data_IF_392456176623
#
_entry.id   IF_392456176623
#
_cell.length_a   1.000
_cell.length_b   1.000
_cell.length_c   1.000
_cell.angle_alpha   90.00
_cell.angle_beta   90.00
_cell.angle_gamma   90.00
#
_symmetry.space_group_name_H-M   'P 1'
#
loop_
_entity.id
_entity.type
_entity.pdbx_description
1 polymer ?
#
# COMPACT_ATOMS: atom_id res chain seq x y z
N UNK A 1 17.26 -13.21 21.92
CA UNK A 1 18.10 -14.87 22.53
C UNK A 1 18.78 -13.81 24.09
N UNK A 2 18.67 -14.14 24.67
CA UNK A 2 19.41 -13.92 25.82
C UNK A 2 20.02 -14.86 26.32
N UNK A 3 21.23 -14.97 26.08
CA UNK A 3 22.10 -16.01 27.07
C UNK A 3 22.39 -15.98 28.09
N UNK A 4 21.65 -16.53 29.11
CA UNK A 4 22.12 -15.84 30.39
C UNK A 4 23.63 -16.85 30.37
N UNK A 5 24.44 -16.13 30.24
CA UNK A 5 25.60 -16.33 30.39
C UNK A 5 26.21 -15.87 32.17
N UNK A 6 26.21 -17.08 32.56
CA UNK A 6 26.97 -16.95 34.73
C UNK A 6 28.49 -17.25 34.23
N UNK A 7 28.96 -16.66 35.09
CA UNK A 7 30.61 -15.80 35.34
C UNK A 7 31.53 -16.66 35.04
N UNK A 8 32.80 -15.77 34.57
CA UNK A 8 33.81 -16.16 34.45
C UNK A 8 34.67 -17.22 34.36
N UNK A 9 34.42 -18.48 34.97
CA UNK A 9 35.89 -19.61 35.32
C UNK A 9 35.57 -21.11 35.07
N UNK A 10 33.83 -21.27 34.29
CA UNK A 10 33.95 -22.95 33.88
C UNK A 10 33.20 -21.90 32.89
N UNK A 11 33.39 -23.58 31.67
CA UNK A 11 33.01 -23.49 30.72
C UNK A 11 31.62 -23.25 30.56
N UNK A 12 31.01 -22.10 29.06
CA UNK A 12 29.57 -22.01 29.09
C UNK A 12 28.61 -23.05 28.75
N UNK A 13 27.87 -22.95 29.88
CA UNK A 13 26.94 -24.29 29.95
C UNK A 13 25.92 -23.63 29.35
N UNK A 14 25.42 -24.36 28.44
CA UNK A 14 24.35 -24.02 27.71
C UNK A 14 22.94 -24.33 28.30
N UNK A 15 22.37 -23.46 29.61
CA UNK A 15 21.26 -24.23 30.27
C UNK A 15 19.71 -24.21 29.45
N UNK A 16 19.83 -26.02 29.08
CA UNK A 16 18.94 -26.02 28.23
C UNK A 16 17.24 -26.25 28.95
N UNK A 17 17.12 -25.82 30.45
CA UNK A 17 16.32 -26.22 30.95
C UNK A 17 14.71 -26.26 30.73
N UNK A 18 14.40 -24.95 29.51
CA UNK A 18 13.19 -24.87 29.12
C UNK A 18 12.50 -25.50 27.75
N UNK A 19 11.76 -26.36 28.08
CA UNK A 19 11.34 -27.02 27.17
C UNK A 19 10.83 -26.19 25.82
N UNK A 20 9.97 -25.22 26.22
CA UNK A 20 9.88 -23.86 25.21
C UNK A 20 10.83 -23.40 23.89
N UNK A 21 12.04 -23.07 24.66
CA UNK A 21 12.79 -23.19 24.24
C UNK A 21 13.46 -23.85 23.21
N UNK A 22 13.81 -25.31 23.57
CA UNK A 22 13.73 -26.05 22.17
C UNK A 22 12.89 -26.67 21.49
N UNK A 23 11.65 -25.98 22.14
CA UNK A 23 10.84 -26.68 20.76
C UNK A 23 10.45 -25.15 19.36
N UNK A 24 10.88 -23.99 20.01
CA UNK A 24 10.93 -22.50 19.51
C UNK A 24 12.45 -23.07 18.61
N UNK A 25 13.53 -23.65 18.81
CA UNK A 25 14.71 -23.75 18.20
C UNK A 25 14.72 -24.69 17.32
N UNK A 26 14.08 -25.73 17.38
CA UNK A 26 13.79 -27.16 16.80
C UNK A 26 12.73 -26.38 15.33
N UNK A 27 11.34 -25.74 15.62
CA UNK A 27 10.26 -25.38 14.95
C UNK A 27 11.62 -24.21 13.48
N UNK A 28 12.39 -23.49 14.75
CA UNK A 28 13.16 -22.75 13.48
C UNK A 28 14.41 -23.09 12.52
N UNK A 29 14.89 -24.73 13.06
CA UNK A 29 15.92 -25.48 12.31
C UNK A 29 14.60 -26.42 11.16
N UNK A 30 13.59 -26.21 11.53
CA UNK A 30 13.11 -27.21 10.41
C UNK A 30 12.47 -26.28 9.70
N UNK A 31 11.74 -25.00 9.85
CA UNK A 31 11.91 -23.99 8.62
C UNK A 31 12.74 -23.42 7.66
N UNK A 32 13.65 -23.47 8.51
CA UNK A 32 15.21 -23.19 8.29
C UNK A 32 15.52 -24.02 6.47
N UNK A 33 15.40 -25.30 7.35
CA UNK A 33 15.31 -26.39 6.30
C UNK A 33 14.92 -26.31 4.91
N UNK A 34 13.96 -26.25 5.69
CA UNK A 34 12.37 -26.20 4.51
C UNK A 34 12.12 -25.39 3.06
N UNK A 35 13.02 -23.83 3.97
CA UNK A 35 12.86 -22.40 3.06
C UNK A 35 14.45 -22.60 2.33
N UNK A 36 15.42 -22.98 2.88
CA UNK A 36 16.42 -22.59 2.58
C UNK A 36 17.02 -21.39 3.15
N UNK A 37 16.22 -20.30 3.51
CA UNK A 37 16.32 -18.94 4.15
C UNK A 37 17.58 -19.39 5.19
N UNK A 38 18.18 -18.05 5.16
CA UNK A 38 19.70 -18.35 6.41
C UNK A 38 18.72 -17.84 7.68
N UNK A 39 19.67 -18.34 8.66
CA UNK A 39 18.62 -18.82 10.48
C UNK A 39 18.82 -17.28 10.83
N UNK A 40 19.66 -16.07 10.71
CA UNK A 40 19.15 -14.58 11.16
C UNK A 40 18.52 -14.07 10.34
N UNK A 41 18.11 -14.54 8.62
CA UNK A 41 17.07 -13.69 8.57
C UNK A 41 15.41 -14.56 8.70
N UNK A 42 15.75 -15.61 9.16
CA UNK A 42 14.27 -16.32 9.51
C UNK A 42 13.75 -16.00 10.72
N UNK A 43 14.86 -15.89 11.13
CA UNK A 43 14.64 -15.66 12.88
C UNK A 43 14.30 -14.45 13.14
N UNK A 44 14.54 -13.09 12.49
CA UNK A 44 14.26 -11.69 11.77
C UNK A 44 12.90 -12.04 11.24
N UNK A 45 12.54 -13.08 10.44
CA UNK A 45 11.10 -12.82 9.65
C UNK A 45 10.36 -13.48 11.08
N UNK A 46 10.42 -14.45 11.76
CA UNK A 46 9.58 -14.94 12.68
C UNK A 46 9.31 -13.70 14.17
N UNK A 47 10.37 -13.08 14.16
CA UNK A 47 10.16 -12.08 14.91
C UNK A 47 8.95 -10.95 14.63
N UNK A 48 9.57 -9.99 13.53
CA UNK A 48 8.90 -8.92 12.63
C UNK A 48 7.04 -9.99 12.52
N UNK A 49 6.79 -11.39 12.31
CA UNK A 49 5.48 -11.74 12.22
C UNK A 49 5.08 -11.42 13.44
N UNK A 50 5.49 -12.09 14.63
CA UNK A 50 5.12 -12.24 16.02
C UNK A 50 4.76 -10.80 16.48
N UNK A 51 6.06 -9.70 16.27
CA UNK A 51 5.73 -8.75 16.55
C UNK A 51 4.39 -8.02 15.81
N UNK A 52 3.88 -8.14 14.99
CA UNK A 52 2.88 -7.46 14.01
C UNK A 52 1.59 -8.35 14.51
N UNK A 53 1.65 -9.40 15.11
CA UNK A 53 0.67 -10.15 15.80
C UNK A 53 0.05 -9.80 16.74
N UNK A 54 -1.33 -9.94 17.33
CA UNK A 54 -2.05 -9.24 18.42
C UNK A 54 -1.59 -10.15 19.29
N UNK A 55 -1.15 -10.98 19.71
CA UNK A 55 -0.33 -11.66 20.45
C UNK A 55 0.74 -11.29 21.23
N UNK A 56 1.44 -10.12 21.87
CA UNK A 56 2.35 -9.06 21.71
C UNK A 56 3.20 -10.37 22.50
N UNK A 57 3.31 -11.05 23.55
CA UNK A 57 3.74 -11.34 24.56
C UNK A 57 4.64 -13.22 24.55
N UNK A 58 4.24 -13.53 23.53
CA UNK A 58 4.78 -15.37 23.03
C UNK A 58 5.71 -15.24 21.55
N UNK A 59 7.03 -15.17 21.78
CA UNK A 59 7.53 -15.03 20.28
C UNK A 59 7.05 -16.76 20.14
N UNK A 60 6.09 -16.96 19.37
CA UNK A 60 5.57 -18.19 19.11
C UNK A 60 5.17 -18.03 17.49
N UNK A 61 5.97 -19.76 16.67
CA UNK A 61 5.12 -20.03 15.75
C UNK A 61 4.06 -20.29 15.55
N UNK A 62 2.80 -19.52 15.28
CA UNK A 62 1.44 -19.76 14.76
C UNK A 62 1.35 -19.93 13.18
N UNK A 63 -0.14 -20.37 13.09
CA UNK A 63 -0.49 -19.85 12.15
C UNK A 63 -0.20 -18.74 10.97
N UNK A 64 -0.26 -17.78 11.49
CA UNK A 64 0.77 -16.53 10.99
C UNK A 64 2.04 -16.31 10.49
N UNK A 65 2.58 -17.24 11.16
CA UNK A 65 4.13 -17.42 10.30
C UNK A 65 4.30 -17.78 9.46
N UNK A 66 2.89 -19.26 9.52
CA UNK A 66 3.09 -20.19 7.94
C UNK A 66 2.20 -19.24 6.98
N UNK A 67 1.30 -18.17 7.30
CA UNK A 67 0.50 -17.32 6.43
C UNK A 67 1.74 -16.23 5.67
N UNK A 68 2.14 -16.08 6.25
CA UNK A 68 3.11 -14.70 6.29
C UNK A 68 4.28 -15.13 5.10
N UNK A 69 4.52 -16.33 5.35
CA UNK A 69 5.85 -17.77 4.44
C UNK A 69 4.89 -17.62 3.88
N UNK A 70 4.07 -18.35 3.30
CA UNK A 70 3.13 -18.76 2.13
C UNK A 70 3.31 -17.04 1.22
N UNK A 71 2.61 -16.09 1.80
CA UNK A 71 2.61 -14.49 0.77
C UNK A 71 4.37 -13.69 0.34
N UNK A 72 5.00 -14.32 1.28
CA UNK A 72 6.71 -14.15 1.26
C UNK A 72 6.53 -14.92 -0.29
N UNK A 73 6.85 -16.32 -0.04
CA UNK A 73 7.32 -17.37 -1.38
C UNK A 73 6.04 -17.01 -2.44
N UNK A 74 5.17 -16.56 -2.21
CA UNK A 74 4.42 -15.90 -3.66
C UNK A 74 4.42 -14.94 -4.00
N UNK A 75 4.61 -13.98 -3.36
CA UNK A 75 5.35 -12.51 -3.96
C UNK A 75 7.05 -12.60 -4.59
N UNK A 76 7.73 -13.51 -3.81
CA UNK A 76 9.34 -13.47 -4.29
C UNK A 76 9.35 -14.55 -5.53
N UNK A 77 8.25 -15.01 -6.18
CA UNK A 77 8.31 -15.69 -7.05
C UNK A 77 7.78 -14.88 -8.24
N UNK A 78 7.23 -13.55 -7.55
CA UNK A 78 6.99 -12.70 -9.19
C UNK A 78 7.26 -11.58 -9.03
N UNK A 79 8.27 -10.84 -7.75
CA UNK A 79 8.67 -9.67 -7.62
C UNK A 79 10.13 -10.10 -6.71
N UNK A 80 10.93 -8.76 -7.52
CA UNK A 80 12.50 -9.09 -6.19
C UNK A 80 11.97 -8.21 -5.25
N UNK A 81 11.59 -9.28 -4.01
CA UNK A 81 11.84 -8.97 -2.41
C UNK A 81 12.20 -9.90 -2.06
N UNK A 82 13.51 -9.76 -0.80
CA UNK A 82 14.27 -10.42 -0.30
C UNK A 82 13.16 -10.63 1.37
N UNK A 83 13.53 -11.54 1.94
CA UNK A 83 12.92 -12.67 3.05
C UNK A 83 13.03 -10.85 4.16
N UNK A 84 14.19 -10.51 4.13
CA UNK A 84 14.58 -8.88 4.83
C UNK A 84 13.48 -7.85 4.52
N UNK A 85 13.26 -7.75 3.11
CA UNK A 85 12.54 -6.43 2.93
C UNK A 85 11.24 -6.63 3.29
N UNK A 86 10.76 -8.14 2.77
CA UNK A 86 9.39 -8.33 3.79
C UNK A 86 9.04 -8.30 5.20
N UNK A 87 10.14 -9.03 5.91
CA UNK A 87 10.35 -8.64 7.13
C UNK A 87 10.29 -7.29 7.61
N UNK A 88 10.67 -6.46 6.90
CA UNK A 88 10.67 -4.82 7.14
C UNK A 88 9.06 -4.14 6.76
N UNK A 89 8.46 -4.56 5.95
CA UNK A 89 7.41 -4.46 5.38
C UNK A 89 6.16 -4.91 6.40
N UNK A 90 6.42 -6.00 7.41
CA UNK A 90 5.56 -6.48 8.17
C UNK A 90 5.40 -5.64 9.24
N UNK A 91 6.66 -5.66 9.87
CA UNK A 91 7.03 -4.67 10.88
C UNK A 91 8.17 -3.62 10.87
N UNK A 92 9.15 -3.77 11.01
CA UNK A 92 10.40 -2.54 11.35
C UNK A 92 11.44 -3.08 10.74
N UNK A 93 11.83 -2.41 10.37
CA UNK A 93 13.45 -2.43 9.59
C UNK A 93 14.55 -2.73 10.65
N UNK A 94 15.12 -4.13 10.36
CA UNK A 94 16.20 -4.18 11.26
C UNK A 94 17.24 -3.05 11.64
N UNK A 95 17.83 -3.21 12.78
CA UNK A 95 18.80 -1.85 13.70
C UNK A 95 20.25 -2.43 13.58
N UNK A 96 19.91 -4.20 14.05
CA UNK A 96 20.92 -5.04 14.09
C UNK A 96 21.84 -5.18 12.61
N UNK A 97 22.91 -5.29 12.84
CA UNK A 97 24.02 -5.70 12.02
C UNK A 97 24.42 -7.51 11.87
N UNK A 98 23.70 -8.20 10.58
CA UNK A 98 24.35 -9.48 10.52
C UNK A 98 25.58 -10.00 10.03
N UNK A 99 27.08 -10.33 10.81
CA UNK A 99 27.83 -10.49 10.48
C UNK A 99 28.52 -9.51 10.21
N UNK A 100 29.07 -9.20 8.36
CA UNK A 100 29.92 -8.13 8.22
C UNK A 100 29.06 -6.66 7.50
N UNK A 101 27.23 -7.17 7.20
CA UNK A 101 26.56 -6.46 6.29
C UNK A 101 25.85 -5.61 7.44
N UNK A 102 26.09 -4.07 7.10
CA UNK A 102 25.51 -3.22 7.86
C UNK A 102 23.77 -3.59 8.46
N UNK A 103 23.23 -2.92 9.23
CA UNK A 103 21.77 -3.03 9.85
C UNK A 103 20.86 -2.69 8.32
N UNK A 104 19.70 -3.49 8.31
CA UNK A 104 19.07 -2.76 7.26
C UNK A 104 18.51 -1.32 6.55
N UNK A 105 18.37 -0.79 8.51
CA UNK A 105 18.41 0.77 8.44
C UNK A 105 19.23 1.65 7.87
N UNK A 106 20.09 1.13 8.21
CA UNK A 106 21.52 1.79 7.69
C UNK A 106 21.91 1.67 6.25
N UNK A 107 21.21 0.76 5.69
CA UNK A 107 21.96 0.77 3.91
C UNK A 107 20.38 0.87 3.17
N UNK A 108 19.52 1.57 3.95
CA UNK A 108 18.45 2.12 3.22
C UNK A 108 18.84 3.84 3.94
N UNK A 109 19.06 4.20 4.82
CA UNK A 109 18.79 5.60 5.44
C UNK A 109 20.23 6.60 5.04
N UNK A 110 21.21 5.23 5.83
CA UNK A 110 22.83 5.84 6.10
C UNK A 110 23.54 5.26 4.90
N UNK A 111 23.56 5.15 3.89
CA UNK A 111 24.00 4.41 2.76
C UNK A 111 25.25 5.88 2.57
N UNK A 112 27.14 5.54 2.52
CA UNK A 112 27.80 6.35 2.85
C UNK A 112 27.36 7.30 1.10
N UNK A 113 27.11 6.91 0.24
CA UNK A 113 26.62 7.32 -0.99
C UNK A 113 26.07 8.65 -0.86
N UNK A 114 25.26 8.68 0.19
CA UNK A 114 23.83 9.72 0.12
C UNK A 114 24.31 11.08 0.68
N UNK A 115 24.66 10.43 2.19
CA UNK A 115 24.73 11.68 3.11
C UNK A 115 25.88 11.29 3.60
N UNK A 116 26.43 12.98 4.39
CA UNK A 116 27.30 12.60 5.01
C UNK A 116 27.36 12.61 6.98
N UNK A 117 25.97 12.63 6.98
CA UNK A 117 25.71 12.75 8.46
C UNK A 117 24.41 11.62 8.35
N UNK A 118 24.19 10.64 9.33
CA UNK A 118 23.29 9.26 10.05
C UNK A 118 22.10 10.08 10.33
N UNK A 119 21.13 9.12 9.84
CA UNK A 119 20.01 10.06 10.12
C UNK A 119 20.00 9.08 11.57
N UNK A 120 19.50 9.90 12.43
CA UNK A 120 19.81 9.20 13.92
C UNK A 120 18.33 8.95 14.51
N UNK A 121 17.68 7.54 15.57
CA UNK A 121 16.62 7.73 16.24
C UNK A 121 16.91 8.35 17.31
N UNK A 122 16.73 9.24 17.50
CA UNK A 122 16.90 10.11 18.73
C UNK A 122 15.16 10.33 18.87
N UNK A 123 14.58 10.08 18.38
CA UNK A 123 13.29 10.07 19.25
C UNK A 123 12.74 11.63 19.72
N UNK A 124 13.41 12.25 18.57
CA UNK A 124 12.56 14.40 18.93
C UNK A 124 11.21 13.95 17.88
N UNK A 125 10.37 14.95 18.20
CA UNK A 125 9.69 15.15 16.65
C UNK A 125 9.91 15.13 15.71
N UNK A 126 9.23 14.70 14.64
CA UNK A 126 9.49 15.33 13.14
C UNK A 126 8.64 15.78 12.62
N UNK A 127 8.89 17.01 12.02
CA UNK A 127 7.88 17.67 11.89
C UNK A 127 8.03 17.56 9.73
N UNK A 128 7.29 16.92 9.29
CA UNK A 128 6.85 16.51 7.83
C UNK A 128 6.89 17.42 7.09
N UNK A 129 5.88 18.48 7.68
CA UNK A 129 5.63 19.61 6.32
C UNK A 129 6.98 20.82 7.19
N UNK A 130 8.04 20.66 7.87
CA UNK A 130 9.18 21.69 8.05
C UNK A 130 9.34 22.64 6.71
N UNK A 131 9.71 23.54 7.03
CA UNK A 131 10.23 24.56 6.47
C UNK A 131 11.66 25.17 6.80
N UNK A 132 11.98 24.47 7.65
CA UNK A 132 13.35 24.50 8.81
C UNK A 132 14.10 23.66 8.26
N UNK A 133 15.52 24.17 8.74
CA UNK A 133 16.62 23.53 8.38
C UNK A 133 17.00 21.88 8.74
N UNK A 134 16.91 21.54 10.31
CA UNK A 134 17.17 20.17 10.25
C UNK A 134 16.38 19.36 10.00
N UNK A 135 14.95 19.56 10.14
CA UNK A 135 13.74 18.41 10.10
C UNK A 135 13.75 18.27 7.78
N UNK A 136 13.81 19.88 7.10
CA UNK A 136 13.82 19.58 6.46
C UNK A 136 14.93 18.76 5.60
N UNK A 137 16.38 18.86 6.06
CA UNK A 137 17.24 18.24 5.59
C UNK A 137 16.94 16.57 6.21
N UNK A 138 16.27 16.08 6.95
CA UNK A 138 15.72 15.32 7.33
C UNK A 138 14.56 13.89 6.85
N UNK A 139 14.03 14.88 5.76
CA UNK A 139 12.68 14.65 4.58
C UNK A 139 13.68 14.56 3.53
N UNK A 140 14.50 15.18 3.26
CA UNK A 140 15.13 15.27 1.86
C UNK A 140 15.80 14.42 1.88
N UNK A 141 16.55 13.48 2.84
CA UNK A 141 17.16 12.37 3.25
C UNK A 141 16.56 11.22 3.30
N UNK A 142 15.45 11.28 3.87
CA UNK A 142 13.84 10.30 3.49
C UNK A 142 13.62 9.94 2.22
N UNK A 143 13.39 10.66 1.46
CA UNK A 143 13.14 11.14 -0.06
C UNK A 143 14.08 10.49 -0.55
N UNK A 144 15.49 10.56 -0.68
CA UNK A 144 16.25 10.53 -1.76
C UNK A 144 16.55 9.09 -1.36
N UNK A 145 16.56 8.33 -0.09
CA UNK A 145 16.64 7.00 0.34
C UNK A 145 15.61 6.23 -0.64
N UNK A 146 14.19 6.38 -0.52
CA UNK A 146 13.87 5.84 -0.71
C UNK A 146 13.13 6.28 -2.29
N UNK A 147 14.02 6.94 -2.63
CA UNK A 147 13.33 7.07 -4.57
C UNK A 147 11.99 8.18 -4.43
N UNK A 148 11.56 8.67 -3.63
CA UNK A 148 10.49 9.37 -3.79
C UNK A 148 10.79 10.65 -3.90
N UNK A 149 9.62 11.72 -4.23
CA UNK A 149 9.94 12.92 -5.17
C UNK A 149 9.59 13.83 -3.30
N UNK A 150 9.92 15.08 -3.39
CA UNK A 150 9.21 15.79 -2.35
C UNK A 150 8.06 16.62 -3.09
N UNK A 151 6.76 15.67 -3.16
CA UNK A 151 5.89 16.63 -3.88
C UNK A 151 4.57 16.31 -3.07
N UNK A 152 3.42 17.02 -2.88
CA UNK A 152 1.97 16.66 -2.59
C UNK A 152 1.60 15.34 -2.99
N UNK A 153 2.02 14.70 -3.85
CA UNK A 153 1.34 13.28 -4.36
C UNK A 153 2.31 12.12 -4.60
N UNK A 154 3.82 12.36 -3.74
CA UNK A 154 4.68 11.68 -3.47
C UNK A 154 5.05 11.63 -1.89
N UNK A 155 5.91 12.09 -1.18
CA UNK A 155 6.21 12.62 0.13
C UNK A 155 5.45 12.94 1.03
N UNK A 156 4.67 13.93 0.20
CA UNK A 156 3.36 14.61 0.83
C UNK A 156 2.48 13.63 0.85
N UNK A 157 1.85 13.01 0.38
CA UNK A 157 1.19 12.14 0.65
C UNK A 157 1.42 11.02 1.63
N UNK A 158 2.37 10.18 1.80
CA UNK A 158 2.85 9.48 2.63
C UNK A 158 3.03 10.14 3.90
N UNK A 159 3.47 11.49 4.24
CA UNK A 159 3.62 12.36 5.49
C UNK A 159 2.04 12.40 5.70
N UNK A 160 0.58 12.24 5.17
CA UNK A 160 -0.63 12.58 5.68
C UNK A 160 -0.84 11.24 6.09
N UNK A 161 -0.78 10.47 5.59
CA UNK A 161 -1.24 9.09 6.10
C UNK A 161 -0.20 8.58 7.29
N UNK A 162 1.11 9.00 7.60
CA UNK A 162 1.58 8.62 8.67
C UNK A 162 1.11 9.56 10.02
N UNK A 163 0.75 10.98 9.20
CA UNK A 163 0.04 12.19 10.27
C UNK A 163 -1.01 11.53 10.89
N UNK A 164 -2.22 10.46 10.07
CA UNK A 164 -3.30 10.15 10.38
C UNK A 164 -3.31 9.06 11.20
N UNK A 165 -2.12 7.72 11.25
CA UNK A 165 -2.56 6.80 12.10
C UNK A 165 -1.15 6.53 12.77
N UNK A 166 -0.24 7.15 13.11
CA UNK A 166 1.24 7.41 13.37
C UNK A 166 1.55 9.01 14.33
N UNK A 167 2.17 9.00 15.53
CA UNK A 167 2.49 10.63 15.45
C UNK A 167 4.36 10.23 15.56
N UNK A 168 4.35 11.31 14.04
CA UNK A 168 6.12 11.34 13.59
C UNK A 168 6.69 11.83 14.60
N UNK A 169 7.69 10.70 14.71
CA UNK A 169 8.84 11.26 15.78
C UNK A 169 10.25 10.75 14.30
N UNK A 170 11.10 10.71 14.75
CA UNK A 170 12.92 10.38 14.50
C UNK A 170 13.08 8.81 15.04
N UNK A 171 11.93 8.12 14.72
CA UNK A 171 12.26 6.49 15.31
C UNK A 171 12.13 5.70 14.64
N UNK A 172 11.79 4.19 14.79
CA UNK A 172 11.96 3.22 14.02
C UNK A 172 10.70 2.80 13.15
N UNK A 173 9.76 3.42 14.01
CA UNK A 173 8.18 3.34 13.86
C UNK A 173 7.75 3.78 12.33
N UNK A 174 8.15 5.64 12.70
CA UNK A 174 7.83 6.39 11.44
C UNK A 174 9.12 5.96 10.18
N UNK A 175 9.93 5.51 10.35
CA UNK A 175 11.57 5.70 9.36
C UNK A 175 10.54 3.95 8.77
N UNK A 176 10.09 3.26 9.59
CA UNK A 176 9.72 2.09 9.17
C UNK A 176 8.08 1.94 8.20
N UNK A 177 7.85 2.72 8.68
CA UNK A 177 5.78 3.09 7.91
C UNK A 177 6.63 4.06 6.56
N UNK A 178 7.55 4.33 6.40
CA UNK A 178 7.94 5.22 4.99
C UNK A 178 8.55 4.49 4.23
N UNK A 179 9.36 3.65 4.79
CA UNK A 179 9.99 2.62 3.74
C UNK A 179 8.94 1.59 3.21
N UNK A 180 8.00 0.92 4.08
CA UNK A 180 7.26 0.43 3.85
C UNK A 180 6.14 0.83 2.55
N UNK A 181 5.71 1.99 2.70
CA UNK A 181 4.98 2.97 1.45
C UNK A 181 5.65 2.76 0.45
N UNK A 182 7.00 3.05 0.49
CA UNK A 182 7.51 3.51 -0.60
C UNK A 182 8.28 2.24 -1.39
N UNK A 183 8.68 1.06 -0.70
CA UNK A 183 8.67 -0.37 -1.36
C UNK A 183 7.42 -1.31 -1.88
N UNK A 184 6.46 -0.95 -1.26
CA UNK A 184 5.06 -1.79 -1.59
C UNK A 184 4.63 -0.54 -3.00
N UNK A 185 4.97 0.61 -3.21
CA UNK A 185 4.39 1.28 -3.96
C UNK A 185 5.10 0.54 -5.52
N UNK A 186 7.10 0.55 -5.07
CA UNK A 186 7.50 0.04 -5.80
C UNK A 186 7.48 -1.23 -6.28
N UNK A 187 6.99 -2.24 -5.28
CA UNK A 187 6.83 -3.60 -5.79
C UNK A 187 5.97 -4.14 -6.93
N UNK A 188 4.90 -3.10 -6.02
CA UNK A 188 3.44 -3.05 -7.28
C UNK A 188 3.32 -2.39 -8.79
N UNK A 189 4.85 -1.52 -9.09
CA UNK A 189 4.70 -0.89 -9.87
C UNK A 189 4.14 0.29 -10.46
N UNK A 190 3.40 0.94 -9.10
CA UNK A 190 2.18 2.13 -8.55
C UNK A 190 3.38 3.21 -8.06
N UNK A 191 2.32 4.24 -8.69
CA UNK A 191 2.85 5.53 -7.63
C UNK A 191 2.18 5.27 -6.35
N UNK A 192 3.07 6.42 -5.38
CA UNK A 192 2.37 5.83 -3.96
C UNK A 192 0.96 6.76 -4.29
N UNK A 193 0.51 7.81 -4.70
CA UNK A 193 -0.83 8.01 -4.49
C UNK A 193 -1.74 6.90 -5.15
N UNK A 194 -0.98 5.96 -6.29
CA UNK A 194 -2.05 5.23 -6.94
C UNK A 194 -2.08 3.68 -6.32
N UNK A 195 -1.08 3.60 -5.26
CA UNK A 195 -1.18 2.68 -4.16
C UNK A 195 -2.29 2.89 -2.90
N UNK A 196 -2.33 4.09 -2.50
CA UNK A 196 -3.58 4.77 -1.86
C UNK A 196 -4.72 4.83 -2.60
N UNK A 197 -5.37 4.85 -3.48
CA UNK A 197 -6.22 5.03 -4.56
C UNK A 197 -6.69 3.80 -4.91
N UNK A 198 -5.79 2.59 -5.12
CA UNK A 198 -5.91 1.14 -4.87
C UNK A 198 -6.44 0.54 -3.22
N UNK A 199 -5.34 0.63 -2.56
CA UNK A 199 -5.88 0.21 -1.22
C UNK A 199 -7.67 1.12 -0.74
N UNK A 200 -7.58 2.50 -0.75
CA UNK A 200 -9.20 2.73 -0.76
C UNK A 200 -10.07 2.04 -1.55
N UNK A 201 -9.44 1.66 -2.61
CA UNK A 201 -11.01 1.11 -3.68
C UNK A 201 -11.04 -0.68 -3.23
N UNK A 202 -10.11 -1.17 -2.64
CA UNK A 202 -10.07 -2.33 -2.01
C UNK A 202 -11.29 -2.44 -0.85
N UNK A 203 -10.59 -1.51 0.18
CA UNK A 203 -10.84 -1.85 1.76
C UNK A 203 -10.81 -0.78 2.21
N UNK A 204 -10.95 0.90 1.46
CA UNK A 204 -10.99 1.86 2.23
C UNK A 204 -9.82 2.36 3.44
N UNK A 205 -10.56 3.24 3.80
CA UNK A 205 -9.07 3.97 5.34
C UNK A 205 -8.67 2.46 6.37
N UNK A 206 -9.38 1.09 6.21
CA UNK A 206 -8.32 -0.15 6.99
C UNK A 206 -7.55 -0.84 6.38
N UNK A 207 -7.36 -0.69 4.85
CA UNK A 207 -6.80 -0.99 3.92
C UNK A 207 -5.11 0.01 3.83
N UNK A 208 -5.53 1.60 3.79
CA UNK A 208 -4.70 2.11 3.99
C UNK A 208 -3.95 1.95 5.44
N UNK A 209 -4.50 2.04 6.41
CA UNK A 209 -4.02 1.80 7.78
C UNK A 209 -2.60 0.99 7.73
N UNK A 210 -3.41 -0.71 7.26
CA UNK A 210 -2.54 -1.33 7.18
C UNK A 210 -0.76 -1.24 6.32
N UNK A 211 -1.05 -0.39 5.09
CA UNK A 211 0.06 0.46 4.33
C UNK A 211 1.08 0.86 5.23
N UNK A 212 0.39 1.83 6.39
CA UNK A 212 1.24 2.62 7.53
C UNK A 212 1.93 2.50 8.72
N UNK A 213 0.43 1.42 9.10
CA UNK A 213 0.91 0.40 10.38
C UNK A 213 0.35 -0.73 10.47
N UNK A 214 1.33 -1.74 9.69
CA UNK A 214 0.44 -3.31 9.73
C UNK A 214 0.31 -3.98 11.16
N UNK A 215 -1.00 -4.84 10.97
CA UNK A 215 -1.02 -5.92 12.03
C UNK A 215 -1.28 -7.09 11.90
N UNK A 216 -1.25 -7.95 11.91
CA UNK A 216 -1.73 -9.46 12.13
C UNK A 216 -3.02 -9.53 12.92
N UNK A 217 -3.81 -10.42 12.18
CA UNK A 217 -5.29 -10.78 12.91
C UNK A 217 -4.85 -11.89 14.03
N UNK A 218 -5.32 -12.25 14.66
CA UNK A 218 -4.92 -13.09 15.82
C UNK A 218 -5.45 -14.26 15.39
N UNK A 219 -4.36 -15.82 15.32
CA UNK A 219 -4.04 -16.86 15.08
C UNK A 219 -5.49 -17.61 15.25
N UNK A 220 -5.95 -17.79 14.04
CA UNK A 220 -6.98 -19.06 13.75
C UNK A 220 -8.36 -18.03 13.42
N UNK A 221 -8.46 -16.96 13.36
CA UNK A 221 -8.92 -15.71 12.90
C UNK A 221 -9.26 -15.86 11.37
N UNK A 222 -10.12 -15.30 10.52
CA UNK A 222 -10.30 -14.82 9.11
C UNK A 222 -10.66 -13.79 8.72
N UNK A 223 -10.89 -12.64 10.35
CA UNK A 223 -11.47 -11.08 10.27
C UNK A 223 -10.84 -10.36 10.96
N UNK A 224 -10.55 -9.14 11.47
CA UNK A 224 -10.84 -8.48 10.14
C UNK A 224 -9.74 -8.73 9.27
N UNK A 225 -9.70 -8.56 7.61
CA UNK A 225 -8.88 -8.23 7.01
C UNK A 225 -7.64 -7.78 7.08
N UNK A 226 -6.49 -8.51 7.21
CA UNK A 226 -5.07 -8.07 7.51
C UNK A 226 -3.70 -7.44 6.87
N UNK A 227 -2.94 -7.00 6.71
CA UNK A 227 -1.86 -7.25 6.28
C UNK A 227 -1.43 -7.66 4.81
N UNK A 228 -1.67 -9.02 5.25
CA UNK A 228 -0.96 -9.95 4.79
C UNK A 228 -2.16 -10.29 3.48
N UNK A 229 -3.56 -9.88 4.08
CA UNK A 229 -4.77 -9.98 2.89
C UNK A 229 -4.56 -8.75 2.02
N UNK A 230 -4.55 -7.54 2.41
CA UNK A 230 -3.73 -6.52 1.75
C UNK A 230 -3.13 -7.03 0.48
N UNK A 231 -1.89 -7.06 0.94
CA UNK A 231 -1.07 -7.59 -0.08
C UNK A 231 -1.40 -8.05 -1.49
N UNK A 232 -1.94 -9.73 -0.89
CA UNK A 232 -2.68 -10.32 -1.66
C UNK A 232 -3.14 -9.66 -2.88
N UNK A 233 -4.84 -9.14 -2.18
CA UNK A 233 -5.69 -8.10 -2.71
C UNK A 233 -4.79 -7.30 -3.99
N UNK A 234 -3.98 -6.53 -3.65
CA UNK A 234 -3.16 -5.56 -5.03
C UNK A 234 -2.25 -6.10 -5.33
N UNK A 235 -1.82 -7.23 -4.95
CA UNK A 235 -1.27 -8.17 -6.44
C UNK A 235 -2.43 -8.65 -7.28
N UNK A 236 -3.37 -8.97 -6.73
CA UNK A 236 -4.91 -9.65 -7.39
C UNK A 236 -5.19 -8.47 -7.88
N UNK A 237 -5.63 -7.77 -7.72
CA UNK A 237 -5.99 -6.14 -8.72
C UNK A 237 -5.09 -5.69 -9.79
N UNK A 238 -3.79 -5.84 -9.27
CA UNK A 238 -2.84 -5.14 -10.21
C UNK A 238 -2.52 -5.85 -11.77
N UNK A 239 -2.57 -7.41 -11.43
CA UNK A 239 -2.47 -8.34 -12.09
C UNK A 239 -4.03 -8.36 -12.84
N UNK A 240 -4.98 -8.10 -12.26
CA UNK A 240 -6.35 -8.05 -12.88
C UNK A 240 -6.45 -6.80 -14.27
N UNK A 241 -5.23 -5.60 -13.69
CA UNK A 241 -5.68 -4.75 -14.42
C UNK A 241 -4.55 -5.09 -16.14
N UNK A 242 -3.63 -5.50 -15.83
CA UNK A 242 -2.85 -5.84 -16.86
C UNK A 242 -3.44 -6.92 -17.93
N UNK A 243 -4.35 -7.96 -16.75
CA UNK A 243 -4.92 -9.30 -17.96
C UNK A 243 -6.13 -8.65 -18.75
N UNK A 244 -6.71 -7.50 -18.07
CA UNK A 244 -7.82 -6.86 -18.44
C UNK A 244 -7.86 -5.80 -19.35
N UNK A 245 -6.59 -5.76 -19.53
CA UNK A 245 -5.92 -3.97 -20.87
C UNK A 245 -6.50 -3.15 -20.14
N UNK A 246 -6.66 -3.28 -18.74
CA UNK A 246 -7.30 -1.50 -17.67
C UNK A 246 -6.34 -0.99 -17.22
N UNK A 247 -6.47 0.32 -16.05
CA UNK A 247 -5.77 0.71 -15.35
C UNK A 247 -6.45 1.34 -14.07
N UNK A 248 -5.90 1.60 -13.36
CA UNK A 248 -6.46 2.17 -12.01
C UNK A 248 -7.29 2.85 -12.29
N UNK A 249 -6.75 4.27 -13.20
CA UNK A 249 -7.73 5.36 -13.24
C UNK A 249 -8.94 5.23 -14.06
N UNK A 250 -9.16 4.40 -15.15
CA UNK A 250 -10.09 3.79 -15.52
C UNK A 250 -11.01 3.71 -14.82
N UNK A 251 -10.32 1.98 -14.40
CA UNK A 251 -11.92 1.67 -12.88
C UNK A 251 -12.06 2.83 -12.20
N UNK A 252 -11.25 3.43 -11.70
CA UNK A 252 -11.73 4.56 -10.67
C UNK A 252 -12.66 5.68 -11.25
N UNK A 253 -12.69 6.29 -12.50
CA UNK A 253 -13.09 6.61 -13.53
C UNK A 253 -14.46 6.36 -13.62
N UNK A 254 -14.63 5.11 -14.01
CA UNK A 254 -15.98 4.10 -14.33
C UNK A 254 -17.15 4.06 -13.13
N UNK A 255 -16.36 3.89 -11.88
CA UNK A 255 -16.98 3.95 -10.48
C UNK A 255 -17.37 5.00 -10.04
N UNK A 256 -17.26 6.20 -10.82
CA UNK A 256 -17.28 7.62 -10.50
C UNK A 256 -16.59 7.98 -9.34
N UNK A 257 -15.70 7.32 -8.78
CA UNK A 257 -14.73 7.86 -7.52
C UNK A 257 -13.78 9.29 -7.61
N UNK A 258 -13.43 9.57 -9.09
CA UNK A 258 -12.35 10.35 -9.16
C UNK A 258 -13.83 11.92 -9.68
N UNK A 259 -13.70 12.78 -8.65
CA UNK A 259 -14.44 13.95 -8.79
C UNK A 259 -14.81 14.01 -9.86
N UNK A 260 -15.88 14.12 -10.56
CA UNK A 260 -15.95 15.16 -12.16
C UNK A 260 -15.51 16.16 -11.57
N UNK A 261 -14.26 16.65 -11.86
CA UNK A 261 -14.17 18.19 -11.89
C UNK A 261 -15.06 18.32 -13.24
N UNK A 262 -15.76 19.17 -13.02
CA UNK A 262 -16.75 19.63 -14.32
C UNK A 262 -16.10 20.39 -14.69
N UNK A 263 -15.31 19.84 -15.84
CA UNK A 263 -14.40 20.44 -17.04
C UNK A 263 -15.62 21.11 -17.59
N UNK A 264 -14.76 22.44 -17.28
CA UNK A 264 -15.53 23.84 -17.92
C UNK A 264 -15.35 23.83 -19.40
N UNK A 265 -14.74 22.93 -19.82
CA UNK A 265 -14.62 21.91 -21.20
C UNK A 265 -16.12 21.08 -21.57
N UNK A 266 -16.14 20.36 -20.72
CA UNK A 266 -17.18 19.25 -21.39
C UNK A 266 -18.90 20.38 -21.05
N UNK A 267 -19.09 21.24 -20.44
CA UNK A 267 -19.83 22.24 -20.34
C UNK A 267 -20.23 22.84 -21.95
N UNK A 268 -19.03 23.19 -22.37
CA UNK A 268 -18.74 23.75 -23.65
C UNK A 268 -19.49 22.70 -24.86
N UNK A 269 -18.74 21.33 -25.16
CA UNK A 269 -19.07 20.40 -25.77
C UNK A 269 -20.30 20.12 -25.59
N UNK A 270 -21.10 19.77 -24.47
CA UNK A 270 -22.51 19.79 -24.37
C UNK A 270 -23.74 20.56 -24.99
N UNK A 271 -22.71 21.82 -24.55
CA UNK A 271 -23.78 23.39 -25.19
C UNK A 271 -24.66 23.35 -26.60
N UNK A 272 -23.85 22.55 -27.24
CA UNK A 272 -24.41 22.82 -29.12
C UNK A 272 -25.68 21.45 -28.88
N UNK A 273 -25.22 20.09 -27.83
CA UNK A 273 -26.38 19.27 -27.66
C UNK A 273 -27.41 18.82 -27.07
N UNK A 274 -27.15 20.27 -25.93
CA UNK A 274 -28.48 20.50 -25.21
C UNK A 274 -29.48 21.60 -25.94
N UNK A 275 -28.48 22.66 -27.07
CA UNK A 275 -29.69 23.55 -27.38
C UNK A 275 -29.96 22.76 -28.97
N UNK A 276 -29.53 21.67 -29.46
CA UNK A 276 -30.36 21.05 -30.69
C UNK A 276 -31.34 20.53 -29.73
N UNK A 277 -31.17 19.80 -28.64
CA UNK A 277 -32.36 18.55 -27.69
C UNK A 277 -34.11 20.14 -27.59
N UNK A 278 -33.18 21.24 -27.06
CA UNK A 278 -34.55 22.00 -27.05
C UNK A 278 -35.16 22.85 -28.36
N UNK A 279 -34.25 23.03 -29.05
CA UNK A 279 -34.73 22.80 -30.86
C UNK A 279 -35.49 21.74 -31.32
N UNK A 280 -35.40 20.94 -30.93
CA UNK A 280 -36.25 19.26 -31.38
C UNK A 280 -37.29 19.47 -30.67
N UNK A 281 -37.56 20.01 -28.94
CA UNK A 281 -38.76 19.75 -28.39
C UNK A 281 -39.63 21.30 -29.10
N UNK A 282 -38.71 21.96 -29.56
CA UNK A 282 -39.88 23.00 -30.07
C UNK A 282 -40.25 22.84 -31.39
N UNK A 283 -39.87 22.13 -32.34
CA UNK A 283 -40.04 21.77 -33.79
C UNK A 283 -41.11 20.13 -33.65
N UNK A 284 -40.96 19.67 -32.29
CA UNK A 284 -41.87 18.45 -31.96
C UNK A 284 -43.30 18.86 -31.92
N UNK A 285 -44.30 18.45 -33.13
CA UNK A 285 -45.34 19.23 -33.06
C UNK A 285 -46.11 18.62 -31.90
N UNK A 286 -47.32 19.39 -31.10
CA UNK A 286 -47.68 18.98 -30.09
C UNK A 286 -48.77 17.85 -30.83
N UNK A 287 -49.24 16.35 -30.19
CA UNK A 287 -50.11 15.63 -30.34
C UNK A 287 -51.15 15.83 -30.97
N UNK A 288 -51.75 16.67 -31.03
CA UNK A 288 -53.26 17.55 -31.09
C UNK A 288 -53.18 18.31 -32.68
N UNK A 289 -51.42 18.19 -33.15
CA UNK A 289 -51.40 19.05 -34.58
C UNK A 289 -51.27 18.14 -36.06
N UNK A 290 -51.03 16.82 -35.43
CA UNK A 290 -51.51 15.98 -36.12
C UNK A 290 -52.83 15.46 -37.31
N UNK A 291 -54.01 15.19 -36.82
CA UNK A 291 -55.35 15.32 -37.04
C UNK A 291 -55.23 16.44 -38.87
N UNK A 292 -55.23 17.61 -38.65
CA UNK A 292 -55.36 18.95 -39.38
C UNK A 292 -54.26 18.71 -40.80
N UNK A 293 -53.16 17.68 -40.56
CA UNK A 293 -52.11 17.75 -41.27
C UNK A 293 -52.47 16.38 -42.70
N UNK A 294 -53.76 15.56 -41.78
CA UNK A 294 -54.42 14.72 -43.01
C UNK A 294 -55.72 15.73 -43.60
N UNK A 295 -56.50 16.61 -43.41
CA UNK A 295 -57.50 17.25 -43.76
C UNK A 295 -56.65 18.11 -44.77
N UNK A 296 -55.45 18.63 -45.23
CA UNK A 296 -55.12 19.35 -46.00
C UNK A 296 -54.80 18.88 -47.12
N UNK A 297 -54.33 17.92 -47.81
CA UNK A 297 -54.36 17.05 -49.14
C UNK A 297 -55.40 16.55 -49.40
N UNK A 298 -56.66 16.26 -48.97
CA UNK A 298 -57.74 16.07 -49.20
C UNK A 298 -58.75 16.90 -50.41
N UNK A 299 -57.75 18.36 -49.78
CA UNK A 299 -59.01 19.67 -50.70
C UNK A 299 -57.98 20.56 -51.73
N UNK A 300 -56.41 19.65 -52.06
CA UNK A 300 -55.96 20.07 -52.98
C UNK A 300 -56.01 19.40 -54.20
N UNK A 301 -56.58 17.85 -53.92
CA UNK A 301 -57.01 16.92 -54.74
C UNK A 301 -58.17 17.64 -55.47
N UNK A 302 -59.51 18.03 -55.06
CA UNK A 302 -60.43 18.22 -55.44
C UNK A 302 -60.33 19.62 -56.62
N UNK A 303 -59.39 20.34 -56.39
CA UNK A 303 -59.40 21.78 -57.50
C UNK A 303 -58.57 21.26 -58.35
N UNK A 304 -58.03 20.29 -58.90
CA UNK A 304 -57.41 19.66 -60.41
C UNK A 304 -58.46 19.19 -61.41
N UNK A 305 -59.51 18.82 -60.83
CA UNK A 305 -60.54 17.96 -61.71
C UNK A 305 -61.38 18.79 -62.26
N UNK A 306 -61.15 19.98 -62.92
CA UNK A 306 -62.39 20.53 -63.79
C UNK A 306 -61.55 21.23 -65.08
N UNK A 307 -62.33 20.26 -66.19
CA UNK A 307 -62.17 20.55 -67.50
C UNK A 307 -63.56 19.34 -68.15
#
# INVERSE_FOLDING_TARGET
MGIDIKDKDTAPVIDFVNVEQLDRLQRIIRLQRWTNIPYTEIKTFVHCVASAGAEVNTFTINDNTLRALGVYRYLSQRYTVSVEEFSAMVHHLSVHRVGQAPALYDRVYNSDRLFNDALTLDGSLFKLDARDDSDLIAVHKVCASLGVLNTPTSFGAMSQRIQQYLTPKKDLATFSSFYRQARLARLFGLSVLDMYQLAELLGGTDYIKQLVSPSLRASGSNAPADFLDVLMQMDWAVQWFSDAGTSLQTVRRQLLLDAVEAENGAHAYLQPFIEHLSALETYALPDESFPTLSQGEEEELKKTEIH
#
